data_IF_842496567057
#
_entry.id   IF_842496567057
#
_cell.length_a   1.000
_cell.length_b   1.000
_cell.length_c   1.000
_cell.angle_alpha   90.00
_cell.angle_beta   90.00
_cell.angle_gamma   90.00
#
_symmetry.space_group_name_H-M   'P 1'
#
loop_
_entity.id
_entity.type
_entity.pdbx_description
1 polymer ?
#
# COMPACT_ATOMS: atom_id res chain seq x y z
N UNK A 1 -3.63 24.34 -9.50
CA UNK A 1 -3.83 22.84 -9.57
C UNK A 1 -4.10 22.31 -8.29
N UNK A 2 -5.03 21.57 -8.22
CA UNK A 2 -4.99 20.60 -6.82
C UNK A 2 -3.97 19.55 -6.88
N UNK A 3 -3.36 19.57 -6.10
CA UNK A 3 -2.77 18.41 -5.84
C UNK A 3 -2.97 17.24 -5.62
N UNK A 4 -2.05 16.05 -5.24
CA UNK A 4 -2.64 14.95 -4.77
C UNK A 4 -3.01 15.06 -3.40
N UNK A 5 -4.50 14.22 -3.21
CA UNK A 5 -4.75 15.12 -1.68
C UNK A 5 -4.24 13.56 -0.87
N UNK A 6 -4.09 12.76 -1.86
CA UNK A 6 -3.49 10.75 -1.02
C UNK A 6 -2.18 10.29 -1.54
N UNK A 7 -1.59 9.75 -0.95
CA UNK A 7 -0.48 8.66 -1.59
C UNK A 7 -0.02 7.92 -0.62
N UNK A 8 0.55 6.47 -1.57
CA UNK A 8 0.77 5.60 -0.92
C UNK A 8 1.62 4.91 -1.79
N UNK A 9 2.96 3.92 -1.19
CA UNK A 9 4.04 3.67 -1.97
C UNK A 9 3.49 1.90 -1.77
N UNK A 10 3.22 1.01 -2.75
CA UNK A 10 3.33 -0.51 -2.47
C UNK A 10 4.40 -1.17 -3.29
N UNK A 11 5.71 -0.50 -3.70
CA UNK A 11 6.51 -1.17 -3.92
C UNK A 11 7.03 -2.59 -3.76
N UNK A 12 7.02 -3.75 -4.14
CA UNK A 12 7.61 -4.88 -3.67
C UNK A 12 8.95 -4.49 -2.72
N UNK A 13 9.32 -3.82 -1.78
CA UNK A 13 10.41 -3.63 -1.53
C UNK A 13 11.25 -4.09 -0.17
N UNK A 14 9.76 -5.32 -0.27
CA UNK A 14 10.35 -6.79 0.60
C UNK A 14 11.68 -7.22 0.33
N UNK A 15 11.37 -7.30 -1.23
CA UNK A 15 12.69 -8.03 -2.41
C UNK A 15 13.23 -7.49 -3.38
N UNK A 16 14.15 -5.95 -2.86
CA UNK A 16 14.33 -5.30 -3.44
C UNK A 16 15.15 -5.94 -5.05
N UNK A 17 16.00 -6.82 -4.78
CA UNK A 17 17.16 -7.43 -5.59
C UNK A 17 16.52 -8.74 -6.79
N UNK A 18 15.66 -9.08 -6.35
CA UNK A 18 14.70 -9.48 -7.39
C UNK A 18 13.43 -9.14 -8.16
N UNK A 19 13.62 -8.22 -9.05
CA UNK A 19 12.96 -7.13 -9.71
C UNK A 19 11.56 -6.84 -8.52
N UNK A 20 11.45 -6.99 -7.68
CA UNK A 20 10.86 -5.97 -6.69
C UNK A 20 10.59 -4.47 -6.35
N UNK A 21 12.29 -3.93 -6.65
CA UNK A 21 11.85 -2.94 -7.27
C UNK A 21 13.29 -2.45 -8.44
N UNK A 22 12.93 -1.30 -9.26
CA UNK A 22 13.62 -0.81 -10.52
C UNK A 22 14.37 -0.08 -9.99
N UNK A 23 15.37 0.64 -10.44
CA UNK A 23 16.19 2.23 -10.12
C UNK A 23 15.53 3.43 -11.10
N UNK A 24 15.55 4.22 -10.92
CA UNK A 24 15.52 5.44 -11.80
C UNK A 24 15.69 5.74 -13.12
N UNK A 25 17.27 5.71 -12.41
CA UNK A 25 18.45 5.95 -13.36
C UNK A 25 18.43 4.73 -14.62
N UNK A 26 17.96 3.34 -14.65
CA UNK A 26 17.94 2.22 -15.35
C UNK A 26 16.73 2.05 -16.05
N UNK A 27 16.71 1.73 -17.23
CA UNK A 27 15.25 0.97 -18.26
C UNK A 27 15.13 0.05 -17.61
N UNK A 28 13.74 -0.52 -17.64
CA UNK A 28 12.85 -2.01 -16.86
C UNK A 28 13.88 -3.11 -17.40
N UNK A 29 14.06 -3.06 -18.97
CA UNK A 29 14.74 -4.11 -19.44
C UNK A 29 16.35 -4.13 -19.48
N UNK A 30 17.24 -3.12 -19.12
CA UNK A 30 18.48 -3.26 -18.70
C UNK A 30 18.96 -3.54 -17.06
N UNK A 31 17.12 -3.03 -16.15
CA UNK A 31 17.38 -3.76 -15.21
C UNK A 31 17.69 -5.11 -15.41
N UNK A 32 16.57 -5.54 -15.53
CA UNK A 32 16.28 -7.15 -15.71
C UNK A 32 17.62 -7.78 -16.23
N UNK A 33 18.25 -7.68 -17.08
CA UNK A 33 19.35 -7.90 -17.87
C UNK A 33 20.49 -8.21 -16.73
N UNK A 34 20.59 -6.92 -15.96
CA UNK A 34 21.55 -7.12 -15.00
C UNK A 34 21.14 -7.58 -13.75
N UNK A 35 19.79 -7.35 -13.10
CA UNK A 35 19.62 -8.55 -12.34
C UNK A 35 20.28 -9.70 -12.46
N UNK A 36 19.91 -10.59 -13.76
CA UNK A 36 20.32 -11.97 -14.07
C UNK A 36 21.70 -12.14 -14.28
N UNK A 37 22.56 -11.30 -14.81
CA UNK A 37 23.35 -11.31 -15.47
C UNK A 37 25.05 -10.93 -14.07
N UNK A 38 24.35 -9.96 -13.73
CA UNK A 38 25.42 -9.31 -12.33
C UNK A 38 24.59 -9.05 -11.40
N UNK A 39 23.85 -9.89 -10.42
CA UNK A 39 23.49 -9.54 -9.46
C UNK A 39 24.65 -8.80 -8.32
N UNK A 40 25.89 -8.53 -7.86
CA UNK A 40 26.35 -8.05 -7.61
C UNK A 40 26.56 -6.96 -7.77
N UNK A 41 26.62 -6.13 -9.04
CA UNK A 41 26.91 -5.00 -9.60
C UNK A 41 25.43 -4.55 -9.29
N UNK A 42 24.13 -5.16 -9.44
CA UNK A 42 22.73 -4.92 -9.20
C UNK A 42 22.67 -4.59 -7.82
N UNK A 43 23.19 -4.94 -6.86
CA UNK A 43 23.25 -4.77 -4.96
C UNK A 43 23.96 -3.71 -5.00
N UNK A 44 25.22 -3.52 -5.73
CA UNK A 44 26.02 -2.70 -5.47
C UNK A 44 25.37 -1.10 -5.90
N UNK A 45 24.57 -1.11 -7.06
CA UNK A 45 23.97 0.03 -7.73
C UNK A 45 22.59 -0.14 -6.13
N UNK A 46 22.36 -0.56 -6.02
CA UNK A 46 21.08 -0.65 -5.00
C UNK A 46 21.76 -0.11 -3.66
N UNK A 47 22.65 -0.32 -3.55
CA UNK A 47 23.59 0.09 -2.27
C UNK A 47 24.29 1.39 -3.03
N UNK A 48 25.10 1.96 -3.35
CA UNK A 48 25.65 2.61 -4.17
C UNK A 48 25.46 3.72 -5.05
N UNK A 49 24.26 3.47 -5.88
CA UNK A 49 23.52 4.52 -5.98
C UNK A 49 22.58 4.21 -4.77
N UNK A 50 22.47 5.26 -3.87
CA UNK A 50 22.31 6.25 -3.50
C UNK A 50 20.11 5.68 -3.67
N UNK A 51 20.14 4.61 -4.02
CA UNK A 51 18.26 4.09 -3.38
C UNK A 51 18.31 4.64 -1.68
N UNK A 52 19.06 4.02 -0.97
CA UNK A 52 19.28 4.66 0.50
C UNK A 52 19.37 6.09 0.16
N UNK A 53 19.96 6.92 -0.46
CA UNK A 53 19.71 8.60 -0.21
C UNK A 53 18.99 8.41 -1.36
N UNK A 54 18.38 8.88 -2.74
CA UNK A 54 17.22 9.18 -3.61
C UNK A 54 16.24 8.58 -2.69
N UNK A 55 15.73 7.60 -2.45
CA UNK A 55 14.31 7.26 -1.58
C UNK A 55 14.13 8.11 -0.52
N UNK A 56 15.36 8.36 -0.19
CA UNK A 56 15.58 8.95 1.46
C UNK A 56 15.18 10.49 1.39
N UNK A 57 16.30 10.99 0.46
CA UNK A 57 16.36 12.78 0.37
C UNK A 57 16.00 13.49 -0.94
N UNK A 58 15.49 12.63 -2.02
CA UNK A 58 15.10 13.64 -3.33
C UNK A 58 14.24 13.04 -3.81
N UNK A 59 13.05 12.17 -3.87
CA UNK A 59 12.05 12.15 -4.37
C UNK A 59 11.02 10.89 -3.80
N UNK A 60 10.73 10.95 -2.53
CA UNK A 60 9.54 10.36 -1.94
C UNK A 60 9.62 11.00 -0.56
N UNK A 61 10.77 11.62 0.37
CA UNK A 61 10.60 11.79 1.33
C UNK A 61 10.73 13.79 1.09
N UNK A 62 11.11 14.01 -0.18
CA UNK A 62 11.06 15.60 -0.52
C UNK A 62 9.86 15.62 -1.28
N UNK A 63 9.42 14.95 -2.17
CA UNK A 63 8.23 15.25 -2.61
C UNK A 63 6.93 14.58 -1.92
N UNK A 64 6.67 14.10 -0.65
CA UNK A 64 5.81 14.08 0.34
C UNK A 64 5.80 14.62 1.37
N UNK A 65 7.12 15.45 1.81
CA UNK A 65 7.28 16.25 2.77
C UNK A 65 6.49 17.81 2.32
N UNK A 66 6.83 17.67 0.83
CA UNK A 66 6.21 18.97 -0.02
C UNK A 66 5.01 19.03 0.18
N UNK A 67 4.54 18.37 -0.79
CA UNK A 67 2.94 17.51 -0.26
C UNK A 67 2.50 17.57 0.63
N UNK A 68 2.56 17.08 1.84
CA UNK A 68 2.17 16.96 2.71
C UNK A 68 2.07 18.01 3.36
N UNK A 69 3.02 18.89 3.83
CA UNK A 69 3.29 20.13 3.72
C UNK A 69 2.02 21.23 3.04
N UNK A 70 1.81 20.60 1.67
CA UNK A 70 0.64 21.30 0.88
C UNK A 70 -0.33 20.68 0.61
N UNK A 71 -0.98 19.86 1.98
CA UNK A 71 -2.11 18.97 2.70
C UNK A 71 -2.13 17.35 2.29
N UNK A 72 -0.99 17.49 1.00
CA UNK A 72 -1.63 15.65 1.05
C UNK A 72 -1.35 14.47 2.22
N UNK A 73 -2.48 13.48 2.37
CA UNK A 73 -1.99 12.58 3.06
C UNK A 73 -1.64 11.06 3.22
N UNK A 74 -0.42 10.93 3.57
CA UNK A 74 0.58 9.72 3.18
C UNK A 74 0.64 8.62 4.08
N UNK A 75 0.34 7.48 3.07
CA UNK A 75 0.82 6.29 4.89
C UNK A 75 1.73 5.09 4.08
N UNK A 76 2.22 4.27 4.64
CA UNK A 76 2.70 3.55 4.03
C UNK A 76 1.83 2.27 3.75
N UNK A 77 1.74 1.43 2.83
CA UNK A 77 0.57 0.48 2.52
C UNK A 77 1.14 -0.92 2.99
N UNK A 78 2.27 -0.97 4.37
CA UNK A 78 2.26 -2.59 4.78
C UNK A 78 3.71 -3.31 4.69
N UNK A 79 4.69 -2.19 2.97
CA UNK A 79 5.34 -3.16 2.70
C UNK A 79 6.42 -3.13 3.69
N UNK A 80 6.52 -2.50 4.63
CA UNK A 80 7.33 -2.10 6.60
C UNK A 80 8.85 -1.92 5.82
N UNK A 81 9.58 -2.06 5.15
CA UNK A 81 10.75 -1.93 4.43
C UNK A 81 11.24 -0.54 3.85
N UNK A 82 10.03 0.34 3.65
CA UNK A 82 10.40 1.67 3.18
C UNK A 82 10.35 2.65 4.37
N UNK A 83 9.79 2.35 5.50
CA UNK A 83 9.91 2.87 6.88
C UNK A 83 11.20 2.35 7.38
N UNK A 84 11.77 0.97 7.26
CA UNK A 84 12.64 -0.04 8.02
C UNK A 84 14.00 0.61 7.55
N UNK A 85 14.31 0.38 6.30
CA UNK A 85 15.38 0.98 5.13
C UNK A 85 15.60 2.15 5.31
N UNK A 86 14.51 3.09 5.23
CA UNK A 86 13.80 4.46 5.71
C UNK A 86 15.37 4.60 7.09
N UNK A 87 15.14 4.01 7.80
CA UNK A 87 15.93 4.63 9.30
C UNK A 87 17.68 4.00 9.09
N UNK A 88 17.66 2.96 8.31
CA UNK A 88 19.26 2.54 8.71
C UNK A 88 19.84 2.84 7.33
N UNK A 89 19.14 3.89 6.38
CA UNK A 89 20.15 5.01 5.50
C UNK A 89 19.79 6.26 6.10
N UNK A 90 19.67 6.07 7.52
CA UNK A 90 19.89 8.02 7.67
C UNK A 90 19.12 8.89 7.29
N UNK A 91 17.51 8.55 6.80
CA UNK A 91 16.38 9.35 6.47
C UNK A 91 15.94 9.93 7.52
N UNK A 92 15.66 11.18 7.19
CA UNK A 92 14.35 12.11 8.37
C UNK A 92 12.99 11.43 8.28
N UNK A 93 12.58 10.14 8.73
CA UNK A 93 11.50 9.73 9.07
C UNK A 93 11.45 9.74 10.58
N UNK A 94 11.82 10.08 11.33
CA UNK A 94 11.88 10.37 12.75
C UNK A 94 10.24 10.69 12.91
N UNK A 95 9.90 10.21 14.02
CA UNK A 95 8.75 11.56 14.10
C UNK A 95 9.13 13.02 15.30
N UNK A 96 9.00 14.06 15.47
CA UNK A 96 9.44 14.97 16.14
C UNK A 96 9.78 14.83 17.69
N UNK A 97 8.78 14.03 18.00
CA UNK A 97 8.47 13.89 20.02
C UNK A 97 9.39 12.23 19.97
N UNK A 98 9.80 11.39 19.28
CA UNK A 98 9.85 10.14 19.48
C UNK A 98 10.80 9.45 18.29
N UNK A 99 12.01 9.61 18.80
CA UNK A 99 13.30 9.22 17.72
C UNK A 99 12.95 6.83 17.45
N UNK A 100 11.93 6.63 18.17
CA UNK A 100 11.40 5.17 17.55
C UNK A 100 10.46 5.13 17.03
N UNK A 101 9.56 6.19 16.87
CA UNK A 101 8.21 6.04 16.03
C UNK A 101 8.65 6.40 14.82
N UNK A 102 7.92 6.41 13.59
CA UNK A 102 8.09 6.80 12.20
C UNK A 102 7.25 8.13 12.08
N UNK A 103 7.43 8.68 11.16
CA UNK A 103 6.53 10.31 11.05
C UNK A 103 5.53 9.99 10.16
N UNK A 104 5.29 8.49 9.29
CA UNK A 104 4.40 8.16 8.63
C UNK A 104 3.65 7.17 9.33
N UNK A 105 2.28 7.29 9.68
CA UNK A 105 1.21 6.29 9.83
C UNK A 105 0.96 4.76 9.04
N UNK A 106 1.75 3.30 9.30
CA UNK A 106 1.51 1.99 8.93
C UNK A 106 -0.19 2.19 8.32
N UNK A 107 -0.31 1.64 7.23
CA UNK A 107 -1.89 1.45 6.98
C UNK A 107 -2.69 -0.01 7.70
N UNK A 108 -1.53 -0.58 8.28
CA UNK A 108 -2.42 -1.78 9.39
C UNK A 108 -2.61 -1.10 10.91
N UNK A 109 -1.69 0.14 11.25
CA UNK A 109 -1.94 0.57 12.43
C UNK A 109 -2.68 1.92 12.28
N UNK A 110 -3.05 2.81 10.93
CA UNK A 110 -3.97 4.02 10.77
C UNK A 110 -5.00 3.76 9.97
N UNK A 111 -5.55 2.52 9.65
CA UNK A 111 -6.80 2.44 8.73
C UNK A 111 -7.52 0.61 9.38
N UNK A 112 -6.18 -0.15 9.06
CA UNK A 112 -6.98 -2.00 8.76
C UNK A 112 -7.44 -1.91 10.32
N UNK A 113 -6.06 -1.90 10.94
CA UNK A 113 -6.21 -1.99 12.41
C UNK A 113 -7.75 -2.29 13.50
N UNK A 114 -8.27 -0.90 13.20
CA UNK A 114 -9.75 -0.57 13.60
C UNK A 114 -10.76 -1.75 12.68
N UNK A 115 -10.86 -1.68 11.69
CA UNK A 115 -11.50 -2.27 10.74
C UNK A 115 -11.36 -4.04 10.87
N UNK A 116 -10.12 -4.43 11.59
CA UNK A 116 -9.86 -5.85 11.90
C UNK A 116 -10.43 -5.95 13.36
N UNK A 117 -10.49 -4.98 14.46
CA UNK A 117 -11.04 -5.18 15.36
C UNK A 117 -12.81 -4.98 15.95
N UNK A 118 -12.83 -4.71 14.24
CA UNK A 118 -14.89 -4.78 14.12
C UNK A 118 -15.02 -6.19 13.41
N UNK A 119 -14.18 -7.10 13.26
CA UNK A 119 -14.11 -8.26 12.96
C UNK A 119 -14.24 -8.58 11.51
N UNK A 120 -13.77 -7.44 10.25
CA UNK A 120 -14.31 -7.54 8.72
C UNK A 120 -12.76 -8.03 8.47
N UNK A 121 -12.80 -8.90 7.44
CA UNK A 121 -12.08 -9.60 7.15
C UNK A 121 -12.23 -9.91 5.32
N UNK A 122 -10.85 -9.77 4.55
CA UNK A 122 -10.90 -10.26 3.40
C UNK A 122 -11.62 -11.58 2.91
N UNK A 123 -12.81 -11.57 2.38
CA UNK A 123 -13.87 -12.72 2.37
C UNK A 123 -13.88 -12.95 0.67
N UNK A 124 -13.82 -14.31 0.41
CA UNK A 124 -13.63 -14.23 -1.28
C UNK A 124 -14.50 -15.91 -1.33
N UNK A 125 -15.10 -15.63 -2.43
CA UNK A 125 -15.69 -16.91 -2.68
C UNK A 125 -15.61 -17.75 -4.52
N UNK A 126 -15.59 -18.87 -4.53
CA UNK A 126 -15.40 -19.27 -5.31
C UNK A 126 -16.45 -20.09 -6.28
N UNK A 127 -17.01 -20.33 -7.43
CA UNK A 127 -18.07 -20.83 -7.76
C UNK A 127 -17.81 -22.29 -8.86
N UNK A 128 -18.07 -23.36 -8.57
CA UNK A 128 -17.26 -24.30 -9.60
C UNK A 128 -18.35 -24.92 -11.14
N UNK A 129 -19.16 -23.91 -11.19
CA UNK A 129 -19.66 -24.16 -12.57
C UNK A 129 -18.81 -23.24 -13.81
N UNK A 130 -17.91 -22.80 -13.79
CA UNK A 130 -17.26 -21.36 -14.60
C UNK A 130 -18.47 -20.85 -15.49
N UNK A 131 -19.30 -20.44 -15.19
CA UNK A 131 -20.53 -19.43 -15.96
C UNK A 131 -20.61 -18.36 -14.87
N UNK A 132 -20.78 -17.10 -15.61
CA UNK A 132 -20.59 -15.51 -15.05
C UNK A 132 -22.28 -15.69 -14.54
N UNK A 133 -23.17 -15.94 -14.89
CA UNK A 133 -24.46 -16.08 -14.20
C UNK A 133 -24.81 -16.40 -13.11
N UNK A 134 -23.82 -17.73 -12.21
CA UNK A 134 -23.51 -17.93 -11.14
C UNK A 134 -22.81 -17.17 -10.51
N UNK A 135 -21.92 -16.46 -10.99
CA UNK A 135 -21.01 -15.46 -10.04
C UNK A 135 -22.17 -14.14 -9.91
N UNK A 136 -22.93 -13.55 -10.92
CA UNK A 136 -24.29 -12.67 -10.50
C UNK A 136 -25.33 -12.84 -9.73
N UNK A 137 -25.67 -14.14 -9.52
CA UNK A 137 -26.80 -14.77 -8.53
C UNK A 137 -26.01 -14.96 -7.00
N UNK A 138 -24.52 -15.01 -6.93
CA UNK A 138 -23.95 -15.10 -5.51
C UNK A 138 -23.82 -13.82 -5.36
N UNK A 139 -23.68 -12.82 -6.03
CA UNK A 139 -23.31 -11.37 -5.86
C UNK A 139 -24.91 -10.86 -5.51
N UNK A 140 -25.46 -11.12 -6.31
CA UNK A 140 -27.28 -10.83 -5.92
C UNK A 140 -27.67 -10.80 -4.14
N UNK A 141 -27.09 -12.46 -3.74
CA UNK A 141 -27.21 -13.03 -2.37
C UNK A 141 -26.44 -12.03 -1.29
N UNK A 142 -25.27 -11.68 -1.80
CA UNK A 142 -24.54 -11.27 -1.11
C UNK A 142 -24.81 -9.62 -0.84
N UNK A 143 -25.07 -8.65 -1.63
CA UNK A 143 -26.13 -7.67 -1.37
C UNK A 143 -27.51 -7.78 -1.11
N UNK A 144 -27.95 -8.82 -0.81
CA UNK A 144 -29.35 -8.88 -0.25
C UNK A 144 -28.91 -8.88 1.16
N UNK A 145 -27.47 -9.88 1.91
CA UNK A 145 -26.89 -10.14 3.37
C UNK A 145 -26.59 -8.83 3.27
N UNK A 146 -25.86 -8.14 2.90
CA UNK A 146 -25.41 -6.93 3.24
C UNK A 146 -26.00 -6.14 4.04
N UNK A 147 -27.58 -5.44 3.18
CA UNK A 147 -28.61 -5.02 3.42
C UNK A 147 -29.09 -5.25 4.57
N UNK A 148 -29.26 -6.37 4.66
CA UNK A 148 -30.06 -6.55 5.91
C UNK A 148 -29.14 -6.99 7.31
N UNK A 149 -27.79 -6.75 7.13
CA UNK A 149 -26.89 -6.57 7.82
C UNK A 149 -26.57 -5.15 8.56
N UNK A 150 -26.45 -4.17 7.22
CA UNK A 150 -26.90 -2.65 7.40
C UNK A 150 -27.65 -1.82 8.28
N UNK A 151 -28.88 -3.05 8.33
CA UNK A 151 -30.11 -2.69 9.23
C UNK A 151 -30.47 -2.76 10.51
N UNK A 152 -29.29 -3.65 10.83
CA UNK A 152 -29.25 -4.44 12.17
C UNK A 152 -27.58 -4.13 12.69
N UNK A 153 -26.80 -3.31 12.46
CA UNK A 153 -25.05 -2.65 12.84
C UNK A 153 -25.58 -1.46 13.47
N UNK A 154 -24.49 -0.98 14.35
CA UNK A 154 -24.26 0.40 14.28
C UNK A 154 -23.51 1.05 13.23
N UNK A 155 -23.47 2.01 13.65
CA UNK A 155 -23.19 3.33 12.39
C UNK A 155 -21.66 2.67 11.99
N UNK A 156 -20.98 2.43 12.65
CA UNK A 156 -19.54 2.65 12.08
C UNK A 156 -19.08 1.09 11.55
N UNK A 157 -20.06 0.00 12.17
CA UNK A 157 -19.96 -1.18 10.81
C UNK A 157 -20.85 -1.05 9.97
N UNK A 158 -22.07 -0.23 10.14
CA UNK A 158 -23.08 0.11 8.60
C UNK A 158 -22.23 1.02 7.56
N UNK A 159 -21.55 1.96 8.06
CA UNK A 159 -20.57 2.51 7.52
C UNK A 159 -19.24 1.58 6.10
N UNK A 160 -18.87 0.50 7.08
CA UNK A 160 -17.59 -0.48 6.11
C UNK A 160 -18.61 -1.37 5.93
N UNK A 161 -19.72 -1.56 5.67
CA UNK A 161 -21.00 -2.54 5.01
C UNK A 161 -21.28 -1.91 4.10
N UNK A 162 -21.79 -0.14 3.71
CA UNK A 162 -22.25 0.39 2.86
C UNK A 162 -21.16 0.42 1.93
N UNK A 163 -19.81 0.57 2.23
CA UNK A 163 -18.81 0.45 1.37
C UNK A 163 -18.35 -0.58 0.54
N UNK A 164 -18.61 -1.87 1.36
CA UNK A 164 -18.60 -3.28 0.53
C UNK A 164 -19.82 -3.40 -0.48
N UNK A 165 -20.69 -2.66 0.13
CA UNK A 165 -22.20 -3.11 -1.27
C UNK A 165 -22.21 -2.25 -1.88
N UNK A 166 -21.43 -0.95 -2.22
CA UNK A 166 -21.15 -0.31 -3.25
C UNK A 166 -20.13 -1.18 -3.98
N UNK A 167 -18.84 -1.91 -3.83
CA UNK A 167 -17.86 -2.70 -4.13
C UNK A 167 -18.45 -3.83 -4.97
N UNK A 168 -19.30 -4.38 -4.40
CA UNK A 168 -20.36 -5.78 -4.78
C UNK A 168 -21.34 -5.00 -6.46
N UNK A 169 -21.73 -3.66 -6.08
CA UNK A 169 -22.55 -3.13 -7.13
C UNK A 169 -22.00 -2.79 -8.22
N UNK A 170 -20.57 -2.61 -8.18
CA UNK A 170 -19.83 -1.91 -9.20
C UNK A 170 -18.96 -2.87 -9.57
N UNK A 171 -18.68 -4.17 -9.50
CA UNK A 171 -18.11 -5.50 -9.96
C UNK A 171 -19.14 -5.89 -11.00
#
# INVERSE_FOLDING_TARGET
MSGADLGCDQTSLHNPFNGGYYLVQLQFEEANIMIVKDLEQFKKLVYESQVYAIIMENIQLLFYNKLTKKGMHFWDYGNLFFLLESRRASANINSENDDQLFRYPNYFQDILGDILNLGFRPFRWIYNSGQLEDLKYIDKIAEQVLINLILKSPKIVADQLNDNLEWIRKG
#
